data_IF_474481184477
#
_entry.id   IF_474481184477
#
_cell.length_a   1.000
_cell.length_b   1.000
_cell.length_c   1.000
_cell.angle_alpha   90.00
_cell.angle_beta   90.00
_cell.angle_gamma   90.00
#
_symmetry.space_group_name_H-M   'P 1'
#
loop_
_entity.id
_entity.type
_entity.pdbx_description
1 polymer ?
#
# COMPACT_ATOMS: atom_id res chain seq x y z
N UNK A 1 9.25 6.42 14.30
CA UNK A 1 8.04 7.17 13.18
C UNK A 1 7.95 8.67 13.91
N UNK A 2 8.62 9.70 13.24
CA UNK A 2 8.59 10.93 14.01
C UNK A 2 7.33 11.06 13.72
N UNK A 3 6.26 12.31 14.44
CA UNK A 3 5.14 13.06 13.88
C UNK A 3 4.86 13.43 12.94
N UNK A 4 6.14 14.30 12.22
CA UNK A 4 6.22 14.42 11.26
C UNK A 4 6.01 14.17 9.53
N UNK A 5 6.59 12.89 10.07
CA UNK A 5 6.62 11.74 9.00
C UNK A 5 4.71 11.41 8.59
N UNK A 6 4.26 10.97 9.76
CA UNK A 6 3.29 10.30 9.30
C UNK A 6 1.90 11.59 8.66
N UNK A 7 2.05 12.48 9.83
CA UNK A 7 1.56 13.63 8.43
C UNK A 7 1.76 13.76 6.75
N UNK A 8 2.76 13.33 7.08
CA UNK A 8 3.49 13.94 5.60
C UNK A 8 2.64 12.77 4.50
N UNK A 9 3.00 11.54 5.24
CA UNK A 9 2.15 10.07 4.80
C UNK A 9 0.74 10.41 4.42
N UNK A 10 -0.03 10.62 5.69
CA UNK A 10 -1.21 11.12 5.47
C UNK A 10 -1.90 11.58 4.16
N UNK A 11 -1.28 12.97 4.20
CA UNK A 11 -1.56 14.09 2.99
C UNK A 11 -1.36 13.10 1.74
N UNK A 12 -0.33 12.32 1.65
CA UNK A 12 0.08 12.14 0.23
C UNK A 12 -1.16 10.85 -0.02
N UNK A 13 -1.89 10.06 0.82
CA UNK A 13 -2.58 9.23 0.75
C UNK A 13 -3.70 9.72 0.89
N UNK A 14 -4.28 10.94 1.68
CA UNK A 14 -5.35 11.55 0.49
C UNK A 14 -5.59 12.19 -0.88
N UNK A 15 -4.15 12.48 -1.20
CA UNK A 15 -4.04 13.45 -2.43
C UNK A 15 -4.19 12.33 -3.73
N UNK A 16 -3.40 11.03 -2.97
CA UNK A 16 -3.72 9.88 -3.97
C UNK A 16 -5.09 9.16 -4.03
N UNK A 17 -5.85 9.42 -2.61
CA UNK A 17 -7.25 8.82 -2.89
C UNK A 17 -8.14 10.02 -3.50
N UNK A 18 -7.78 11.18 -3.59
CA UNK A 18 -8.84 12.38 -4.11
C UNK A 18 -8.35 11.91 -5.88
N UNK A 19 -7.07 11.41 -6.56
CA UNK A 19 -7.05 11.00 -7.30
C UNK A 19 -7.79 9.74 -8.40
N UNK A 20 -8.09 9.44 -7.03
CA UNK A 20 -8.85 8.19 -7.56
C UNK A 20 -9.87 8.48 -8.65
N UNK A 21 -10.45 8.20 -10.06
CA UNK A 21 -10.82 8.34 -10.67
C UNK A 21 -12.43 7.82 -10.85
N UNK A 22 -12.08 6.49 -9.83
CA UNK A 22 -13.14 5.00 -9.93
C UNK A 22 -13.51 4.19 -11.22
N UNK A 23 -12.16 5.03 -11.58
CA UNK A 23 -11.59 3.28 -12.93
C UNK A 23 -10.94 2.15 -12.18
N UNK A 24 -11.87 0.94 -11.79
CA UNK A 24 -10.62 0.39 -11.37
C UNK A 24 -9.09 -0.49 -11.47
N UNK A 25 -9.31 -0.48 -13.25
CA UNK A 25 -7.74 -0.18 -13.85
C UNK A 25 -7.15 1.12 -13.58
N UNK A 26 -7.05 1.95 -13.71
CA UNK A 26 -6.25 3.26 -13.67
C UNK A 26 -6.25 3.53 -12.52
N UNK A 27 -7.22 3.43 -11.33
CA UNK A 27 -7.09 3.50 -9.52
C UNK A 27 -5.78 1.56 -9.29
N UNK A 28 -6.02 1.04 -9.79
CA UNK A 28 -4.89 -0.14 -9.73
C UNK A 28 -3.56 0.47 -9.01
N UNK A 29 -2.69 1.12 -9.77
CA UNK A 29 -1.35 1.75 -9.50
C UNK A 29 -1.76 2.58 -8.38
N UNK A 30 -2.85 3.46 -7.98
CA UNK A 30 -2.59 4.32 -7.22
C UNK A 30 -3.15 3.93 -5.83
N UNK A 31 -4.19 2.60 -5.70
CA UNK A 31 -4.54 2.08 -4.66
C UNK A 31 -3.26 1.37 -4.05
N UNK A 32 -2.31 0.66 -4.82
CA UNK A 32 -1.38 -0.56 -4.46
C UNK A 32 -0.24 1.06 -3.87
N UNK A 33 0.12 1.99 -4.10
CA UNK A 33 0.49 3.22 -3.61
C UNK A 33 -0.13 3.51 -2.56
N UNK A 34 -1.12 3.83 -2.13
CA UNK A 34 -1.76 4.35 -0.93
C UNK A 34 -1.82 2.64 -0.17
N UNK A 35 -1.59 1.42 -0.90
CA UNK A 35 -1.80 0.65 0.74
C UNK A 35 -0.40 0.77 1.20
N UNK A 36 0.50 0.88 -0.08
CA UNK A 36 2.09 0.93 0.86
C UNK A 36 2.38 1.96 1.77
N UNK A 37 1.98 3.14 1.19
CA UNK A 37 2.05 3.98 2.28
C UNK A 37 1.14 4.22 3.74
N UNK A 38 0.17 3.24 3.28
CA UNK A 38 -0.72 2.74 4.85
C UNK A 38 -0.16 2.05 5.46
N UNK A 39 1.06 0.95 5.03
CA UNK A 39 1.66 -0.19 5.60
C UNK A 39 2.78 0.16 6.60
N UNK A 40 3.78 1.77 5.51
CA UNK A 40 4.49 2.28 6.15
C UNK A 40 3.97 3.47 7.29
N UNK A 41 3.30 3.88 7.44
CA UNK A 41 2.48 4.74 8.28
C UNK A 41 1.92 4.02 9.84
N UNK A 42 1.51 2.60 9.28
CA UNK A 42 0.83 1.74 10.57
C UNK A 42 2.05 0.90 11.07
N UNK A 43 3.22 0.89 10.50
CA UNK A 43 4.40 0.22 10.54
C UNK A 43 4.01 -2.01 10.66
N UNK A 44 2.90 -2.03 9.89
CA UNK A 44 2.52 -3.26 9.68
C UNK A 44 3.30 -3.41 8.06
N UNK A 45 4.93 -4.53 8.63
CA UNK A 45 5.32 -5.43 7.26
C UNK A 45 4.21 -5.94 6.49
N UNK A 46 4.69 -5.83 5.09
CA UNK A 46 4.00 -6.74 4.53
C UNK A 46 3.71 -8.02 5.26
N UNK A 47 2.62 -8.93 5.05
CA UNK A 47 2.33 -10.22 5.08
C UNK A 47 3.84 -10.95 4.48
N UNK A 48 4.46 -11.44 5.17
CA UNK A 48 5.96 -12.68 4.71
C UNK A 48 5.46 -13.40 3.75
N UNK A 49 5.37 -12.82 2.51
CA UNK A 49 4.62 -13.33 1.58
C UNK A 49 5.74 -14.52 1.14
N UNK A 50 6.02 -15.76 1.95
CA UNK A 50 6.52 -16.69 2.38
C UNK A 50 5.43 -17.29 1.16
N UNK A 51 4.93 -17.16 -0.09
CA UNK A 51 4.82 -18.09 -0.84
C UNK A 51 5.66 -19.06 -1.28
N UNK A 52 5.49 -19.72 -0.08
CA UNK A 52 6.39 -21.73 0.04
C UNK A 52 5.37 -22.00 -0.80
N UNK A 53 5.10 -21.82 -2.66
CA UNK A 53 5.09 -22.61 -3.75
C UNK A 53 6.03 -24.13 -2.70
N UNK A 54 4.72 -25.04 -2.31
CA UNK A 54 5.30 -26.04 -1.80
C UNK A 54 5.15 -26.54 -3.67
N UNK A 55 5.83 -26.55 -4.20
CA UNK A 55 6.16 -27.25 -5.49
C UNK A 55 6.03 -28.67 -4.94
N UNK A 56 4.34 -29.14 -5.21
CA UNK A 56 4.15 -30.61 -5.94
C UNK A 56 5.00 -31.03 -6.45
N UNK A 57 6.06 -31.24 -6.36
CA UNK A 57 6.69 -32.72 -7.14
C UNK A 57 5.66 -34.02 -6.92
N UNK A 58 5.42 -34.22 -8.01
CA UNK A 58 4.84 -35.61 -8.83
C UNK A 58 5.42 -35.30 -10.51
#
# INVERSE_FOLDING_TARGET
MTTEQQTSLEKKIEELKGSLTGDMFQDMDTRDQIHNLEMQLKGVKPMDSHIDCIGCGS
#
